data_IF_051201667312
#
_entry.id   IF_051201667312
#
_cell.length_a   1.000
_cell.length_b   1.000
_cell.length_c   1.000
_cell.angle_alpha   90.00
_cell.angle_beta   90.00
_cell.angle_gamma   90.00
#
_symmetry.space_group_name_H-M   'P 1'
#
loop_
_entity.id
_entity.type
_entity.pdbx_description
1 polymer ?
#
# COMPACT_ATOMS: atom_id res chain seq x y z
N UNK A 1 31.31 -7.95 0.22
CA UNK A 1 30.15 -6.57 0.57
C UNK A 1 28.97 -6.78 0.31
N UNK A 2 27.80 -7.37 1.05
CA UNK A 2 26.40 -7.90 0.55
C UNK A 2 25.86 -6.41 0.48
N UNK A 3 25.04 -5.65 0.16
CA UNK A 3 24.27 -4.36 0.02
C UNK A 3 23.09 -4.85 0.66
N UNK A 4 22.49 -3.92 2.40
CA UNK A 4 22.36 -3.94 3.27
C UNK A 4 20.32 -4.13 3.01
N UNK A 5 20.25 -3.58 1.25
CA UNK A 5 19.05 -3.79 0.83
C UNK A 5 18.80 -5.02 -0.44
N UNK A 6 17.69 -5.70 -0.13
CA UNK A 6 17.28 -6.62 -0.93
C UNK A 6 17.10 -5.79 -2.51
N UNK A 7 17.93 -6.63 -3.53
CA UNK A 7 17.60 -5.76 -4.86
C UNK A 7 16.31 -6.81 -5.77
N UNK A 8 15.10 -6.46 -6.33
CA UNK A 8 14.65 -6.75 -6.87
C UNK A 8 15.19 -6.50 -8.69
N UNK A 9 14.81 -7.14 -9.00
CA UNK A 9 15.23 -6.61 -11.02
C UNK A 9 13.92 -7.72 -11.69
N UNK A 10 13.21 -6.88 -12.54
CA UNK A 10 12.30 -7.21 -13.20
C UNK A 10 12.01 -6.55 -14.70
N UNK A 11 11.05 -7.42 -15.70
CA UNK A 11 11.85 -7.40 -16.77
C UNK A 11 10.20 -6.44 -17.11
N UNK A 12 10.59 -5.73 -17.97
CA UNK A 12 9.22 -4.68 -18.34
C UNK A 12 9.12 -4.50 -19.82
N UNK A 13 7.58 -4.30 -20.21
CA UNK A 13 7.31 -4.24 -20.93
C UNK A 13 7.45 -2.61 -21.81
N UNK A 14 8.14 -2.16 -23.16
CA UNK A 14 8.24 -0.94 -23.34
C UNK A 14 7.37 0.29 -22.82
N UNK A 15 5.50 -0.77 -23.16
CA UNK A 15 4.85 0.70 -22.89
C UNK A 15 4.77 1.21 -21.20
N UNK A 16 5.27 0.34 -20.21
CA UNK A 16 5.14 0.31 -18.94
C UNK A 16 6.26 0.85 -18.42
N UNK A 17 7.10 0.46 -19.15
CA UNK A 17 8.58 1.30 -18.66
C UNK A 17 8.73 2.87 -19.30
N UNK A 18 7.95 3.12 -20.45
CA UNK A 18 7.65 4.40 -20.84
C UNK A 18 6.71 5.24 -19.52
N UNK A 19 5.64 4.88 -19.45
CA UNK A 19 4.60 4.81 -18.37
C UNK A 19 5.61 5.60 -17.27
N UNK A 20 6.68 4.33 -16.59
CA UNK A 20 7.38 4.98 -15.30
C UNK A 20 8.22 5.90 -15.56
N UNK A 21 9.32 5.99 -16.76
CA UNK A 21 9.61 7.20 -16.99
C UNK A 21 9.05 8.58 -17.65
N UNK A 22 8.04 8.46 -17.74
CA UNK A 22 7.26 9.64 -17.61
C UNK A 22 7.06 10.00 -16.54
N UNK A 23 6.49 9.44 -15.32
CA UNK A 23 5.90 9.39 -14.04
C UNK A 23 7.41 10.37 -13.10
N UNK A 24 8.48 9.36 -13.47
CA UNK A 24 10.00 9.57 -12.73
C UNK A 24 10.36 10.95 -13.54
N UNK A 25 10.07 11.65 -14.86
CA UNK A 25 10.82 12.39 -15.16
C UNK A 25 9.75 13.86 -15.15
N UNK A 26 8.27 13.82 -14.25
CA UNK A 26 7.49 14.84 -14.17
C UNK A 26 7.12 14.56 -12.78
N UNK A 27 8.24 14.30 -11.29
CA UNK A 27 8.15 13.75 -10.08
C UNK A 27 9.57 14.66 -9.80
N UNK A 28 10.65 14.95 -10.87
CA UNK A 28 12.21 14.79 -10.86
C UNK A 28 12.60 14.06 -10.03
N UNK A 29 12.65 12.67 -10.05
CA UNK A 29 12.68 11.71 -9.22
C UNK A 29 13.50 10.69 -10.85
N UNK A 30 14.47 9.49 -9.82
CA UNK A 30 15.24 8.40 -10.54
C UNK A 30 13.76 7.40 -10.61
N UNK A 31 14.11 6.63 -12.15
CA UNK A 31 13.06 5.37 -12.69
C UNK A 31 12.97 4.74 -11.45
N UNK A 32 14.29 4.22 -10.48
CA UNK A 32 14.09 3.07 -9.46
C UNK A 32 13.22 2.83 -8.29
N UNK A 33 13.57 4.93 -8.23
CA UNK A 33 12.85 5.70 -7.01
C UNK A 33 11.06 5.67 -6.93
N UNK A 34 11.10 5.74 -8.13
CA UNK A 34 9.63 5.94 -8.79
C UNK A 34 9.02 4.55 -8.86
N UNK A 35 9.60 3.43 -9.31
CA UNK A 35 9.14 2.32 -9.74
C UNK A 35 9.04 1.29 -8.59
N UNK A 36 9.65 1.88 -7.46
CA UNK A 36 9.80 1.45 -6.07
C UNK A 36 8.52 2.18 -5.01
N UNK A 37 8.61 3.50 -5.31
CA UNK A 37 7.45 4.01 -4.76
C UNK A 37 6.04 3.85 -5.21
N UNK A 38 5.65 3.44 -6.54
CA UNK A 38 4.58 2.99 -6.96
C UNK A 38 4.32 1.23 -6.62
N UNK A 39 5.36 0.64 -6.17
CA UNK A 39 5.22 -0.46 -5.64
C UNK A 39 4.86 -0.81 -4.17
N UNK A 40 5.24 0.42 -3.64
CA UNK A 40 4.53 0.62 -1.92
C UNK A 40 3.08 0.85 -2.33
N UNK A 41 2.86 1.97 -2.72
CA UNK A 41 1.41 2.41 -2.72
C UNK A 41 0.78 1.23 -3.88
N UNK A 42 1.01 -0.06 -4.45
CA UNK A 42 0.47 -0.87 -4.80
C UNK A 42 -0.05 -1.92 -4.07
N UNK A 43 1.02 -2.02 -2.73
CA UNK A 43 0.70 -3.05 -1.73
C UNK A 43 0.21 -2.32 -0.70
N UNK A 44 -0.19 -1.09 -0.05
CA UNK A 44 -1.06 -0.35 0.58
C UNK A 44 -2.15 -0.61 0.19
N UNK A 45 -2.51 -0.43 -1.04
CA UNK A 45 -4.26 -0.60 -1.94
C UNK A 45 -4.42 -1.75 -1.53
N UNK A 46 -4.19 -2.90 -1.48
CA UNK A 46 -4.02 -4.59 -1.27
C UNK A 46 -4.37 -4.49 0.09
N UNK A 47 -3.41 -3.89 1.30
CA UNK A 47 -3.73 -4.25 2.62
C UNK A 47 -5.18 -2.93 2.84
N UNK A 48 -5.27 -1.88 2.34
CA UNK A 48 -6.80 -1.23 2.22
C UNK A 48 -7.98 -2.11 1.98
N UNK A 49 -8.09 -2.83 1.06
CA UNK A 49 -8.68 -3.54 0.86
C UNK A 49 -9.06 -4.47 1.15
N UNK A 50 -7.82 -5.16 2.04
CA UNK A 50 -8.28 -6.32 3.33
C UNK A 50 -9.13 -5.55 4.63
N UNK A 51 -7.95 -4.55 4.84
CA UNK A 51 -8.76 -3.89 6.44
C UNK A 51 -10.38 -3.29 6.06
N UNK A 52 -10.76 -3.08 4.98
CA UNK A 52 -12.38 -2.91 4.22
C UNK A 52 -13.04 -3.51 4.78
N UNK A 53 -12.57 -4.91 3.90
CA UNK A 53 -13.32 -6.12 3.87
C UNK A 53 -13.38 -7.06 5.73
N UNK A 54 -12.51 -6.56 6.54
CA UNK A 54 -12.39 -7.08 7.92
C UNK A 54 -13.55 -5.66 8.47
N UNK A 55 -13.58 -4.54 8.22
CA UNK A 55 -14.54 -3.28 8.77
C UNK A 55 -15.61 -3.97 8.62
N UNK A 56 -16.25 -4.55 7.22
CA UNK A 56 -17.47 -4.67 6.78
C UNK A 56 -18.31 -5.66 7.70
N UNK A 57 -17.11 -6.93 7.74
CA UNK A 57 -17.39 -8.31 8.52
C UNK A 57 -17.84 -7.32 9.92
N UNK A 58 -17.17 -6.85 10.38
CA UNK A 58 -17.01 -6.15 11.95
C UNK A 58 -18.37 -5.58 11.98
N UNK A 59 -18.87 -4.56 11.27
CA UNK A 59 -20.14 -3.94 10.78
C UNK A 59 -21.14 -4.74 10.55
N UNK A 60 -21.18 -5.60 10.06
CA UNK A 60 -22.09 -6.87 10.05
C UNK A 60 -22.39 -7.41 11.06
N UNK A 61 -21.40 -7.78 12.30
CA UNK A 61 -21.85 -8.56 13.19
C UNK A 61 -22.33 -7.06 14.56
N UNK A 62 -21.97 -6.20 13.93
CA UNK A 62 -22.44 -5.05 15.36
C UNK A 62 -23.28 -4.86 16.02
N UNK A 63 -23.31 -5.23 17.36
CA UNK A 63 -24.30 -4.87 17.92
C UNK A 63 -24.25 -3.51 19.31
N UNK A 64 -24.97 -3.03 19.10
CA UNK A 64 -25.14 -1.67 19.82
C UNK A 64 -25.09 -2.22 21.68
N UNK A 65 -25.55 -3.26 22.03
CA UNK A 65 -25.74 -3.76 23.24
C UNK A 65 -24.12 -4.08 24.10
N UNK A 66 -23.55 -5.01 23.08
CA UNK A 66 -22.60 -5.73 23.30
C UNK A 66 -21.10 -4.54 22.70
N UNK A 67 -21.19 -3.19 22.64
CA UNK A 67 -20.35 -2.27 22.55
C UNK A 67 -20.02 -2.00 23.34
N UNK A 68 -18.42 -1.54 23.50
CA UNK A 68 -17.91 -1.15 25.05
C UNK A 68 -17.93 0.13 24.32
N UNK A 69 -18.16 1.13 26.33
CA UNK A 69 -18.44 2.00 26.35
C UNK A 69 -16.58 3.09 26.10
N UNK A 70 -16.73 4.13 26.09
CA UNK A 70 -14.75 5.21 25.92
C UNK A 70 -14.38 4.53 27.02
N UNK A 71 -15.01 4.95 28.21
CA UNK A 71 -15.15 4.72 29.57
C UNK A 71 -14.07 3.34 29.27
N UNK A 72 -14.69 1.91 28.79
CA UNK A 72 -13.81 0.72 29.11
C UNK A 72 -12.61 0.61 28.12
N UNK A 73 -12.88 1.39 27.10
CA UNK A 73 -11.57 0.92 25.91
C UNK A 73 -10.68 1.99 26.45
N UNK A 74 -10.31 3.28 27.10
CA UNK A 74 -9.73 4.55 27.07
C UNK A 74 -9.76 4.99 28.54
N UNK A 75 -10.64 4.67 29.48
CA UNK A 75 -10.66 5.06 30.81
C UNK A 75 -9.46 4.23 32.08
#
# INVERSE_FOLDING_TARGET
>A
MATKNPRLNVVLEMPLYSAIRHLAKKDHVSLSLKARDLIREALEFYEDAYWSDIAETREKTFSKKSALTHKQIWG
#
